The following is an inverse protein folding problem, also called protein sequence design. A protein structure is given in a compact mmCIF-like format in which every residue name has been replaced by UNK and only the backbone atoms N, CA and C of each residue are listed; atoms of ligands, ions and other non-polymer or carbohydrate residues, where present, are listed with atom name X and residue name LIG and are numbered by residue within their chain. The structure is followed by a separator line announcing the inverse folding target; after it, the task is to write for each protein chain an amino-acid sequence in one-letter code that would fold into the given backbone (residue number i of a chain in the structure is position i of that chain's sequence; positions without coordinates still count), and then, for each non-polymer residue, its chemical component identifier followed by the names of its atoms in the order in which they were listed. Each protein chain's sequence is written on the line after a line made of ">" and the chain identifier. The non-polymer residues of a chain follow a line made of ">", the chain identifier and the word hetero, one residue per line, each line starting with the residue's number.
data_IF_627602549555
#
_entry.id   IF_627602549555
#
_cell.length_a   1.000
_cell.length_b   1.000
_cell.length_c   1.000
_cell.angle_alpha   90.00
_cell.angle_beta   90.00
_cell.angle_gamma   90.00
#
_symmetry.space_group_name_H-M   'P 1'
#
loop_
_entity.id
_entity.type
_entity.pdbx_description
1 polymer ?
#
# COMPACT_ATOMS: atom_id res chain seq x y z
N UNK A 1 2.22 -41.39 -27.98
CA UNK A 1 2.15 -40.49 -26.72
C UNK A 1 2.33 -39.47 -26.53
N UNK A 2 0.91 -38.51 -27.03
CA UNK A 2 0.72 -37.26 -26.93
C UNK A 2 0.83 -36.46 -25.42
N UNK A 3 1.40 -35.84 -24.63
CA UNK A 3 1.47 -35.03 -23.39
C UNK A 3 0.79 -34.03 -23.74
N UNK A 4 -0.28 -34.34 -22.87
CA UNK A 4 -1.40 -32.81 -22.72
C UNK A 4 -0.63 -32.01 -22.41
N UNK A 5 -0.80 -30.69 -22.53
CA UNK A 5 -0.27 -29.56 -21.68
C UNK A 5 -1.30 -29.44 -20.95
N UNK A 6 -1.19 -29.08 -19.69
CA UNK A 6 -1.90 -28.60 -18.91
C UNK A 6 -2.39 -27.07 -19.09
N UNK A 7 -2.86 -26.30 -19.09
CA UNK A 7 -3.40 -24.85 -19.28
C UNK A 7 -2.59 -24.29 -17.97
N UNK A 8 -1.70 -23.59 -18.11
CA UNK A 8 -1.41 -22.78 -17.19
C UNK A 8 -2.11 -21.88 -16.54
N UNK A 9 -2.68 -22.09 -15.19
CA UNK A 9 -3.48 -20.71 -14.75
C UNK A 9 -2.63 -19.36 -14.51
N UNK A 10 -3.01 -18.66 -15.46
CA UNK A 10 -2.89 -17.00 -15.79
C UNK A 10 -3.93 -16.60 -15.03
N UNK A 11 -3.42 -16.40 -13.90
CA UNK A 11 -4.17 -15.10 -12.91
C UNK A 11 -4.37 -14.57 -13.81
N UNK A 12 -6.29 -14.20 -12.71
CA UNK A 12 -6.81 -12.74 -13.64
C UNK A 12 -6.01 -11.83 -13.26
N UNK A 13 -4.99 -11.16 -14.61
CA UNK A 13 -4.84 -9.67 -14.93
C UNK A 13 -5.68 -8.89 -14.09
N UNK A 14 -5.30 -7.98 -13.02
CA UNK A 14 -6.59 -6.81 -12.46
C UNK A 14 -6.34 -5.95 -13.77
N UNK A 15 -7.75 -5.56 -14.06
CA UNK A 15 -7.79 -4.59 -15.08
C UNK A 15 -6.98 -3.28 -14.65
N UNK A 16 -7.14 -2.25 -15.33
CA UNK A 16 -6.82 -0.66 -15.20
C UNK A 16 -7.81 -0.24 -14.67
N UNK A 17 -9.09 -0.43 -14.65
CA UNK A 17 -10.30 -0.08 -14.23
C UNK A 17 -10.36 -0.25 -13.12
N UNK A 18 -9.92 -1.66 -12.66
CA UNK A 18 -9.79 -2.41 -11.44
C UNK A 18 -9.24 -1.77 -10.32
N UNK A 19 -7.76 -1.63 -11.00
CA UNK A 19 -6.57 -1.39 -9.72
C UNK A 19 -7.10 0.85 -9.47
N UNK A 20 -7.68 1.33 -10.45
CA UNK A 20 -8.18 2.58 -10.23
C UNK A 20 -9.74 2.59 -9.23
N UNK A 21 -10.61 1.57 -9.34
CA UNK A 21 -11.39 1.13 -8.16
C UNK A 21 -11.08 0.43 -6.63
N UNK A 22 -10.11 0.09 -6.65
CA UNK A 22 -9.25 0.15 -5.32
C UNK A 22 -8.32 1.39 -5.20
N UNK A 23 -7.93 2.04 -5.65
CA UNK A 23 -7.22 3.00 -4.99
C UNK A 23 -8.48 4.42 -4.53
N UNK A 24 -9.56 4.67 -5.68
CA UNK A 24 -10.09 5.22 -5.59
C UNK A 24 -11.17 4.54 -4.53
N UNK A 25 -11.52 3.54 -3.68
CA UNK A 25 -11.96 3.29 -2.54
C UNK A 25 -11.10 3.39 -1.39
N UNK A 26 -9.56 3.41 -1.39
CA UNK A 26 -8.53 3.76 -0.25
C UNK A 26 -8.64 5.08 0.08
N UNK A 27 -9.44 5.57 0.93
CA UNK A 27 -9.85 6.72 1.59
C UNK A 27 -8.18 7.78 1.77
N UNK A 28 -7.50 6.77 2.39
CA UNK A 28 -5.91 7.54 2.90
C UNK A 28 -4.97 7.34 2.67
N UNK A 29 -5.28 6.11 1.41
CA UNK A 29 -3.46 6.02 0.71
C UNK A 29 -2.80 7.04 0.20
N UNK A 30 -1.69 6.86 0.73
CA UNK A 30 -0.52 7.94 0.40
C UNK A 30 0.54 7.48 -0.56
N UNK A 31 0.97 8.64 -1.40
CA UNK A 31 1.58 8.05 -2.80
C UNK A 31 2.45 9.22 -3.26
N UNK A 32 3.87 8.63 -3.58
CA UNK A 32 4.27 9.97 -4.34
C UNK A 32 3.68 10.74 -5.68
N UNK A 33 4.12 12.05 -5.60
CA UNK A 33 3.81 13.09 -6.93
C UNK A 33 3.62 12.16 -8.34
N UNK A 34 4.81 11.57 -8.41
CA UNK A 34 4.64 10.78 -9.99
C UNK A 34 3.35 9.66 -9.86
N UNK A 35 3.16 8.47 -8.56
CA UNK A 35 2.25 8.06 -9.00
C UNK A 35 1.00 8.81 -8.67
N UNK A 36 0.63 9.64 -8.15
CA UNK A 36 -0.59 10.19 -8.24
C UNK A 36 -0.85 10.47 -9.76
N UNK A 37 0.48 10.98 -10.75
CA UNK A 37 -0.15 11.47 -12.04
C UNK A 37 0.11 10.40 -12.79
N UNK A 38 0.54 9.40 -12.35
CA UNK A 38 0.57 8.12 -13.03
C UNK A 38 -0.93 7.35 -13.04
N UNK A 39 -1.76 7.38 -12.18
CA UNK A 39 -2.94 6.74 -11.95
C UNK A 39 -3.85 8.02 -12.15
N UNK A 40 -4.00 8.99 -12.68
CA UNK A 40 -4.75 10.49 -13.30
C UNK A 40 -4.18 10.49 -14.75
N UNK A 41 -2.54 9.66 -14.89
CA UNK A 41 -2.99 9.60 -16.42
C UNK A 41 -3.57 8.46 -17.26
N UNK A 42 -3.89 7.86 -16.14
CA UNK A 42 -4.54 6.12 -16.31
C UNK A 42 -5.68 6.11 -16.69
N UNK A 43 -6.63 6.96 -15.39
CA UNK A 43 -8.29 7.31 -15.88
C UNK A 43 -8.86 8.45 -16.88
N UNK A 44 -7.05 8.99 -17.39
CA UNK A 44 -7.53 9.93 -17.92
C UNK A 44 -8.19 9.08 -19.64
N UNK A 45 -7.14 7.97 -19.64
CA UNK A 45 -7.38 7.18 -21.00
C UNK A 45 -8.49 6.61 -20.68
N UNK A 46 -8.99 5.75 -19.52
CA UNK A 46 -9.81 5.32 -19.42
C UNK A 46 -11.75 6.09 -19.89
N UNK A 47 -11.61 7.57 -19.32
CA UNK A 47 -12.29 7.84 -19.42
C UNK A 47 -12.77 8.45 -20.86
N UNK A 48 -11.26 8.58 -22.01
CA UNK A 48 -11.57 9.09 -23.25
C UNK A 48 -11.72 7.73 -23.92
N UNK A 49 -11.23 6.26 -23.60
CA UNK A 49 -11.43 4.96 -24.18
C UNK A 49 -13.27 4.36 -24.08
N UNK A 50 -13.98 5.56 -23.79
CA UNK A 50 -14.96 4.77 -23.27
C UNK A 50 -16.24 3.76 -24.54
N UNK A 51 -17.43 3.69 -24.49
CA UNK A 51 -17.88 2.93 -25.41
C UNK A 51 -18.50 3.78 -26.71
N UNK A 52 -18.58 5.06 -26.91
CA UNK A 52 -18.86 5.82 -27.93
C UNK A 52 -17.42 6.56 -28.37
N UNK A 53 -15.97 6.00 -27.67
CA UNK A 53 -14.73 6.33 -28.66
C UNK A 53 -14.23 5.32 -29.01
N UNK A 54 -13.71 6.02 -30.40
CA UNK A 54 -12.54 4.88 -31.15
C UNK A 54 -11.82 4.18 -29.92
N UNK A 55 -11.56 2.85 -30.18
CA UNK A 55 -10.70 1.51 -29.77
C UNK A 55 -9.27 2.07 -29.87
N UNK A 56 -8.55 2.61 -28.85
CA UNK A 56 -7.24 2.82 -28.96
C UNK A 56 -6.43 1.86 -28.72
N UNK A 57 -5.33 1.65 -30.01
CA UNK A 57 -4.51 0.86 -29.85
C UNK A 57 -3.34 1.29 -28.66
N UNK A 58 -2.78 -0.07 -28.07
CA UNK A 58 -1.79 0.16 -26.91
C UNK A 58 -1.03 1.29 -27.17
N UNK A 59 -0.19 1.72 -27.97
CA UNK A 59 0.32 2.39 -28.49
C UNK A 59 0.05 4.04 -28.05
N UNK A 60 -1.28 4.04 -28.42
CA UNK A 60 -1.50 5.33 -28.57
C UNK A 60 -2.66 5.78 -27.02
N UNK A 61 -2.63 4.79 -26.33
CA UNK A 61 -3.24 4.42 -25.11
C UNK A 61 -2.24 5.06 -24.10
N UNK A 62 -0.50 4.80 -24.21
CA UNK A 62 0.32 4.83 -23.52
C UNK A 62 0.53 6.64 -23.92
N UNK A 63 0.74 7.02 -25.22
CA UNK A 63 0.86 8.34 -25.37
C UNK A 63 0.14 9.34 -24.66
N UNK A 64 -1.83 8.94 -24.89
CA UNK A 64 -2.39 9.57 -24.38
C UNK A 64 -2.38 9.65 -22.81
N UNK A 65 -1.66 8.48 -22.15
CA UNK A 65 -1.44 7.99 -20.82
C UNK A 65 -0.59 9.28 -20.23
N UNK A 66 0.46 9.03 -20.87
CA UNK A 66 2.06 9.70 -20.77
C UNK A 66 2.00 11.54 -21.11
N UNK A 67 0.97 12.03 -21.83
CA UNK A 67 0.58 13.67 -21.96
C UNK A 67 0.11 13.89 -21.15
N UNK A 68 -0.72 13.39 -20.48
CA UNK A 68 -1.76 13.48 -19.12
C UNK A 68 -1.26 13.82 -17.93
N UNK A 69 0.00 12.48 -17.81
CA UNK A 69 1.21 12.02 -16.99
C UNK A 69 1.99 13.61 -16.68
N UNK A 70 2.44 14.36 -17.95
CA UNK A 70 3.12 15.26 -18.08
C UNK A 70 2.17 16.43 -17.52
N UNK A 71 0.75 17.18 -18.30
CA UNK A 71 -0.14 17.64 -17.90
C UNK A 71 -0.09 17.72 -16.34
N UNK A 72 0.09 17.11 -15.42
CA UNK A 72 -0.37 16.51 -13.86
C UNK A 72 1.09 17.25 -13.22
N UNK A 73 2.20 16.52 -13.78
CA UNK A 73 3.44 16.86 -13.16
C UNK A 73 4.23 18.67 -13.29
N UNK A 74 3.64 18.96 -14.01
CA UNK A 74 3.45 20.58 -14.49
C UNK A 74 2.53 20.91 -13.39
N UNK A 75 1.57 20.61 -13.57
CA UNK A 75 0.35 21.76 -12.30
C UNK A 75 1.22 21.16 -11.31
N UNK A 76 1.34 20.18 -10.78
CA UNK A 76 2.17 20.01 -9.61
C UNK A 76 3.87 20.36 -9.19
N UNK A 77 4.20 20.58 -10.17
CA UNK A 77 5.65 21.60 -10.32
C UNK A 77 5.42 23.00 -10.20
N UNK A 78 4.52 23.62 -10.77
CA UNK A 78 3.99 25.24 -10.95
C UNK A 78 3.17 25.84 -9.47
N UNK A 79 3.33 24.15 -8.57
CA UNK A 79 2.82 24.49 -6.94
C UNK A 79 3.60 23.87 -6.40
N UNK A 80 4.62 22.94 -6.23
CA UNK A 80 5.42 22.69 -5.73
C UNK A 80 5.68 22.95 -3.93
N UNK A 81 5.47 24.33 -3.89
CA UNK A 81 5.64 24.70 -2.65
C UNK A 81 4.55 24.67 -2.05
N UNK A 82 3.56 24.69 -2.23
CA UNK A 82 2.13 24.83 -1.38
C UNK A 82 1.77 22.89 -1.51
N UNK A 83 2.55 21.91 -2.27
CA UNK A 83 1.73 20.84 -2.08
C UNK A 83 1.78 20.30 -0.64
N UNK A 84 1.08 19.07 -0.42
CA UNK A 84 1.15 18.69 1.19
C UNK A 84 2.09 17.74 1.22
N UNK A 85 3.00 17.57 1.10
CA UNK A 85 4.22 16.68 1.20
C UNK A 85 4.84 15.95 2.56
N UNK A 86 5.21 14.82 2.73
CA UNK A 86 5.50 14.47 3.80
C UNK A 86 6.79 13.46 3.38
N UNK A 87 7.56 13.37 4.48
CA UNK A 87 8.39 12.52 4.52
C UNK A 87 8.35 11.25 4.52
N UNK A 88 8.42 10.51 3.71
CA UNK A 88 8.38 8.59 4.32
C UNK A 88 9.97 8.27 4.84
N UNK A 89 9.70 7.18 5.85
CA UNK A 89 8.67 7.10 6.56
C UNK A 89 8.08 7.10 7.58
N UNK A 90 8.75 8.01 8.08
CA UNK A 90 8.11 9.17 9.19
C UNK A 90 7.00 9.94 9.50
N UNK A 91 6.44 10.04 8.10
CA UNK A 91 5.39 11.55 7.71
C UNK A 91 5.29 12.57 8.39
N UNK A 92 6.66 12.92 8.35
CA UNK A 92 7.10 14.49 8.92
C UNK A 92 6.91 15.62 7.50
N UNK A 93 5.96 16.03 7.82
CA UNK A 93 5.81 17.32 6.88
C UNK A 93 6.75 18.36 6.40
N UNK A 94 6.86 18.47 4.79
CA UNK A 94 7.88 18.99 4.50
C UNK A 94 7.88 20.48 4.72
N UNK A 95 8.66 20.83 5.21
CA UNK A 95 8.31 22.39 5.64
C UNK A 95 8.01 23.46 4.78
N UNK A 96 6.81 24.51 4.92
CA UNK A 96 6.61 25.37 3.52
C UNK A 96 7.93 26.09 3.41
N UNK A 97 8.00 26.90 2.26
CA UNK A 97 9.14 27.28 1.87
C UNK A 97 10.78 26.85 1.34
N UNK A 98 10.94 25.55 2.13
CA UNK A 98 12.38 25.02 1.73
C UNK A 98 12.29 24.48 0.34
N UNK A 99 13.56 24.51 0.01
CA UNK A 99 13.30 23.78 -1.25
C UNK A 99 13.53 22.66 -1.50
N UNK A 100 12.23 22.55 -2.14
CA UNK A 100 12.21 20.74 -2.13
C UNK A 100 13.80 19.94 -2.54
N UNK A 101 13.69 18.94 -2.38
CA UNK A 101 14.86 17.27 -2.47
C UNK A 101 14.61 17.32 -3.77
N UNK A 102 15.99 16.83 -4.37
CA UNK A 102 16.20 16.22 -5.63
C UNK A 102 15.22 15.23 -6.02
N UNK A 103 14.65 14.82 -5.39
CA UNK A 103 14.13 13.74 -6.15
C UNK A 103 12.16 13.65 -4.61
N UNK A 104 12.02 14.43 -5.12
CA UNK A 104 10.78 14.64 -4.28
C UNK A 104 9.38 14.42 -4.74
N UNK A 105 9.39 14.24 -6.09
CA UNK A 105 8.60 13.69 -6.91
C UNK A 105 7.82 12.06 -6.52
N UNK A 106 9.53 11.18 -5.94
CA UNK A 106 9.32 10.18 -5.87
C UNK A 106 9.12 9.41 -4.56
N UNK A 107 10.22 10.60 -3.45
CA UNK A 107 10.49 10.31 -2.57
C UNK A 107 10.03 10.91 -1.38
N UNK A 108 9.49 12.10 -1.60
CA UNK A 108 7.73 12.51 -0.31
C UNK A 108 7.12 12.09 -1.63
N UNK A 109 6.01 11.95 -0.23
CA UNK A 109 4.15 11.42 -0.31
C UNK A 109 3.28 12.58 0.17
N UNK A 110 1.66 12.03 -0.47
CA UNK A 110 0.62 13.17 0.02
C UNK A 110 -0.10 11.90 0.23
N UNK A 111 -1.06 12.29 0.92
CA UNK A 111 -2.15 11.19 1.43
C UNK A 111 -3.33 11.47 0.22
N UNK A 112 -3.94 11.01 -0.15
CA UNK A 112 -5.52 11.26 -0.99
C UNK A 112 -6.54 12.19 -0.56
N UNK A 113 -6.81 12.51 0.85
CA UNK A 113 -7.36 12.74 1.52
C UNK A 113 -6.58 14.94 1.09
N UNK A 114 -5.21 15.13 1.65
CA UNK A 114 -4.15 16.29 1.36
C UNK A 114 -4.60 16.28 -0.35
N UNK A 115 -4.54 15.31 -0.75
CA UNK A 115 -4.26 15.99 -2.36
C UNK A 115 -5.46 16.66 -2.82
N UNK A 116 -6.94 16.08 -2.00
CA UNK A 116 -8.04 16.53 -2.32
C UNK A 116 -8.08 17.72 -1.95
N UNK A 117 -7.98 18.19 -0.71
CA UNK A 117 -7.96 19.81 -0.23
C UNK A 117 -7.17 20.50 -0.96
N UNK A 118 -5.85 20.21 -1.20
CA UNK A 118 -4.91 20.85 -2.27
C UNK A 118 -5.71 21.17 -3.67
N UNK A 119 -6.08 20.42 -4.03
CA UNK A 119 -6.32 20.34 -5.69
C UNK A 119 -8.14 21.11 -5.31
N UNK A 120 -8.53 21.54 -4.16
CA UNK A 120 -9.54 22.54 -4.19
C UNK A 120 -9.29 23.82 -4.47
N UNK A 121 -8.31 24.52 -3.55
CA UNK A 121 -7.34 25.65 -3.57
C UNK A 121 -6.31 25.57 -4.95
N UNK A 122 -5.66 24.94 -5.52
CA UNK A 122 -4.83 24.96 -6.71
C UNK A 122 -4.99 24.19 -7.66
N UNK A 123 -5.55 23.54 -7.55
CA UNK A 123 -6.16 22.76 -9.14
C UNK A 123 -7.50 21.73 -9.29
N UNK A 124 -8.46 22.86 -9.66
CA UNK A 124 -9.70 22.66 -9.45
C UNK A 124 -10.21 21.26 -10.66
N UNK A 125 -9.39 21.25 -11.86
CA UNK A 125 -9.51 20.42 -13.01
C UNK A 125 -9.75 19.16 -12.03
N UNK A 126 -8.72 19.01 -11.09
CA UNK A 126 -8.05 17.42 -10.96
C UNK A 126 -9.58 16.91 -10.25
N UNK A 127 -10.50 17.74 -9.47
CA UNK A 127 -11.19 17.16 -8.59
C UNK A 127 -12.72 16.44 -9.71
N UNK A 128 -12.17 16.62 -10.86
CA UNK A 128 -13.53 15.64 -11.48
C UNK A 128 -13.45 14.58 -12.04
N UNK A 129 -11.86 14.24 -10.95
CA UNK A 129 -11.14 12.98 -11.15
C UNK A 129 -12.25 11.82 -10.00
N UNK A 130 -11.93 10.59 -10.37
CA UNK A 130 -12.55 9.45 -9.27
C UNK A 130 -11.71 8.90 -8.71
N UNK A 131 -10.45 9.27 -8.68
CA UNK A 131 -9.88 9.41 -7.33
C UNK A 131 -10.05 10.14 -6.94
N UNK A 132 -10.10 11.52 -6.82
CA UNK A 132 -10.27 11.85 -5.82
C UNK A 132 -11.60 12.80 -5.61
N UNK A 133 -12.54 11.84 -5.79
CA UNK A 133 -14.22 11.60 -5.20
C UNK A 133 -14.27 12.11 -3.98
N UNK A 134 -14.88 12.85 -3.51
CA UNK A 134 -15.05 12.16 -1.79
C UNK A 134 -16.03 10.97 -1.41
N UNK A 135 -15.61 10.07 -0.43
CA UNK A 135 -16.14 9.35 -0.25
C UNK A 135 -17.47 9.54 0.20
N UNK A 136 -18.46 8.55 -0.85
CA UNK A 136 -20.08 8.97 -0.63
C UNK A 136 -19.73 8.84 1.02
N UNK A 137 -21.23 9.51 1.72
CA UNK A 137 -21.09 9.89 2.86
C UNK A 137 -21.53 8.42 3.13
N UNK A 138 -20.67 7.73 3.89
CA UNK A 138 -20.86 5.85 4.19
C UNK A 138 -22.24 5.97 4.68
N UNK A 139 -23.07 5.58 3.94
CA UNK A 139 -24.42 5.51 4.60
C UNK A 139 -24.94 4.49 5.96
N UNK A 140 -25.01 6.19 6.51
CA UNK A 140 -24.84 5.66 8.29
C UNK A 140 -25.69 4.19 8.09
N UNK A 141 -24.97 3.24 8.47
CA UNK A 141 -25.78 1.66 8.58
C UNK A 141 -27.13 2.31 9.16
N UNK A 142 -28.64 2.09 8.52
CA UNK A 142 -29.68 2.40 8.73
C UNK A 142 -29.83 1.69 10.01
N UNK A 143 -29.43 1.87 10.89
CA UNK A 143 -29.60 1.40 12.56
C UNK A 143 -31.28 1.29 12.51
N UNK A 144 -31.11 -0.21 12.07
CA UNK A 144 -32.53 -1.17 12.32
C UNK A 144 -32.48 -1.33 13.40
N UNK A 145 -32.98 -0.62 14.64
CA UNK A 145 -33.11 -0.84 15.88
C UNK A 145 -33.81 -2.38 15.58
N UNK A 146 -32.78 -3.38 15.63
CA UNK A 146 -33.43 -4.85 16.18
C UNK A 146 -32.29 -4.95 17.14
N UNK A 147 -33.04 -5.09 18.61
CA UNK A 147 -32.94 -6.08 19.82
C UNK A 147 -32.17 -6.76 19.43
N UNK A 148 -30.31 -6.53 20.00
CA UNK A 148 -29.85 -7.93 20.71
C UNK A 148 -29.15 -7.50 22.11
N UNK A 149 -30.57 -8.49 23.14
CA UNK A 149 -30.11 -8.40 24.20
C UNK A 149 -28.73 -8.76 24.38
N UNK A 150 -28.35 -7.80 25.99
CA UNK A 150 -27.37 -7.95 27.02
C UNK A 150 -26.72 -9.52 27.32
N UNK A 151 -25.91 -9.86 26.49
CA UNK A 151 -25.20 -11.09 26.97
C UNK A 151 -23.66 -10.22 27.92
N UNK A 152 -23.77 -10.20 28.95
CA UNK A 152 -23.01 -9.08 29.92
C UNK A 152 -21.62 -10.45 29.84
N UNK A 153 -20.60 -10.30 28.97
CA UNK A 153 -19.07 -10.41 29.08
C UNK A 153 -18.22 -9.83 29.52
N UNK A 154 -17.79 -10.07 31.06
CA UNK A 154 -17.32 -9.11 31.77
C UNK A 154 -15.98 -8.64 30.65
N UNK A 155 -15.85 -7.39 30.23
CA UNK A 155 -14.83 -6.73 29.37
C UNK A 155 -13.54 -6.44 29.93
N UNK A 156 -12.72 -7.86 30.25
CA UNK A 156 -10.97 -8.04 30.13
C UNK A 156 -10.68 -7.38 29.14
N UNK A 157 -10.40 -6.20 29.48
CA UNK A 157 -9.38 -5.26 28.71
C UNK A 157 -8.43 -6.06 27.71
N UNK A 158 -9.22 -5.90 26.47
CA UNK A 158 -7.61 -6.46 25.56
C UNK A 158 -6.34 -6.68 25.58
N UNK A 159 -5.98 -7.61 26.08
CA UNK A 159 -4.45 -7.72 26.15
C UNK A 159 -3.86 -7.14 24.85
N UNK A 160 -3.39 -6.66 25.66
CA UNK A 160 -1.66 -5.79 24.79
C UNK A 160 -1.61 -6.16 23.42
N UNK A 161 -1.08 -7.82 23.99
CA UNK A 161 -0.41 -8.56 22.84
C UNK A 161 -1.28 -9.05 21.62
N UNK A 162 -2.72 -9.13 21.82
CA UNK A 162 -3.54 -9.46 20.40
C UNK A 162 -3.89 -7.98 19.72
N UNK A 163 -3.55 -6.71 20.20
CA UNK A 163 -3.92 -5.56 19.73
C UNK A 163 -2.42 -5.14 18.71
N UNK A 164 -1.41 -5.56 19.30
CA UNK A 164 -0.09 -5.65 19.16
C UNK A 164 -0.13 -6.42 17.62
N UNK A 165 -0.28 -7.88 17.52
CA UNK A 165 -0.65 -8.97 16.47
C UNK A 165 -1.55 -7.97 15.34
N UNK A 166 -2.34 -7.74 15.75
CA UNK A 166 -3.92 -6.90 14.96
C UNK A 166 -2.89 -5.64 13.83
N UNK A 167 -1.95 -5.39 14.61
CA UNK A 167 -1.29 -4.09 13.74
C UNK A 167 -0.17 -4.40 13.30
N UNK A 168 0.49 -5.46 13.82
CA UNK A 168 1.76 -5.79 12.94
C UNK A 168 1.45 -6.87 11.67
N UNK A 169 0.05 -7.36 11.75
CA UNK A 169 -0.68 -8.46 10.69
C UNK A 169 -1.40 -7.09 9.56
N UNK A 170 -1.66 -6.09 9.76
CA UNK A 170 -2.25 -4.79 9.05
C UNK A 170 -0.97 -4.10 8.21
N UNK A 171 0.55 -4.69 8.57
CA UNK A 171 1.43 -3.70 8.11
C UNK A 171 2.00 -4.63 7.63
N UNK A 172 2.46 -6.08 8.01
CA UNK A 172 2.46 -7.03 6.62
C UNK A 172 1.57 -7.29 5.76
N UNK A 173 0.40 -7.11 5.65
CA UNK A 173 -0.40 -7.26 4.40
C UNK A 173 0.04 -6.04 3.56
N UNK A 174 -0.10 -4.84 4.33
CA UNK A 174 0.32 -3.43 3.57
C UNK A 174 1.53 -3.98 2.40
N UNK A 175 2.70 -4.43 3.70
CA UNK A 175 4.40 -5.01 2.58
C UNK A 175 3.79 -5.63 1.92
N UNK A 176 3.23 -6.94 1.99
CA UNK A 176 3.28 -7.97 1.19
C UNK A 176 2.46 -7.23 -0.40
N UNK A 177 1.44 -6.39 -0.18
CA UNK A 177 0.58 -5.99 -1.20
C UNK A 177 1.51 -4.96 -2.02
N UNK A 178 2.44 -4.20 -1.53
CA UNK A 178 3.77 -3.49 -2.58
C UNK A 178 5.27 -4.35 -2.29
N UNK A 179 5.28 -5.47 -2.13
CA UNK A 179 5.91 -6.44 -2.28
C UNK A 179 7.45 -5.92 -1.39
N UNK A 180 7.78 -5.02 -0.60
CA UNK A 180 8.57 -5.16 0.25
C UNK A 180 8.30 -5.71 1.52
N UNK A 181 9.51 -6.73 2.15
CA UNK A 181 9.95 -7.49 3.23
C UNK A 181 10.25 -6.56 4.48
N UNK A 182 9.48 -6.72 5.31
CA UNK A 182 9.88 -5.80 6.77
C UNK A 182 11.07 -6.81 7.82
N UNK A 183 11.83 -6.41 8.36
CA UNK A 183 12.56 -7.85 9.05
C UNK A 183 11.58 -7.46 10.60
N UNK A 184 11.66 -8.25 11.91
CA UNK A 184 11.13 -8.51 12.98
C UNK A 184 11.10 -7.30 13.60
N UNK A 185 12.57 -6.89 13.80
CA UNK A 185 12.56 -5.71 14.81
C UNK A 185 12.23 -4.35 14.05
N UNK A 186 11.96 -4.13 13.03
CA UNK A 186 11.73 -3.10 12.65
C UNK A 186 9.65 -3.00 12.70
N UNK A 187 9.39 -4.12 12.10
CA UNK A 187 7.69 -4.79 12.73
C UNK A 187 7.61 -4.45 14.65
N UNK A 188 8.18 -4.60 15.28
CA UNK A 188 8.27 -4.76 16.72
C UNK A 188 8.12 -3.15 17.14
N UNK A 189 9.33 -2.43 16.57
CA UNK A 189 9.47 -0.78 16.71
C UNK A 189 8.42 0.02 15.89
N UNK A 190 7.67 0.03 14.73
CA UNK A 190 6.65 0.59 14.44
C UNK A 190 5.30 -0.09 14.77
N UNK A 191 4.62 -0.98 15.41
CA UNK A 191 3.95 -1.96 16.77
C UNK A 191 3.61 -1.07 17.79
N UNK A 192 5.12 -0.78 18.60
CA UNK A 192 5.31 -0.07 19.60
C UNK A 192 5.21 1.25 19.69
N UNK A 193 5.22 2.11 18.41
CA UNK A 193 4.89 3.22 17.98
C UNK A 193 3.62 3.39 18.06
N UNK A 194 3.37 2.55 17.44
CA UNK A 194 1.71 2.50 17.09
C UNK A 194 0.71 2.22 18.63
N UNK A 195 0.99 1.11 19.21
CA UNK A 195 0.38 1.35 20.52
C UNK A 195 0.83 2.58 21.59
N UNK A 196 1.64 3.22 21.74
CA UNK A 196 1.88 4.43 22.36
C UNK A 196 0.73 5.29 21.58
N UNK A 197 0.34 5.74 20.11
CA UNK A 197 -0.04 6.30 19.83
C UNK A 197 -1.48 6.19 20.42
N UNK A 198 -2.30 4.83 20.25
CA UNK A 198 -3.28 4.78 21.01
C UNK A 198 -3.53 4.33 22.20
N UNK A 199 -2.23 5.18 23.57
CA UNK A 199 -2.35 5.10 24.36
C UNK A 199 -2.58 4.12 25.53
N UNK A 200 -1.98 2.87 24.46
CA UNK A 200 -2.12 1.57 25.02
C UNK A 200 -0.88 1.18 25.64
N UNK A 201 -0.71 0.77 27.17
CA UNK A 201 -0.25 0.34 27.72
C UNK A 201 0.35 -1.13 28.68
N UNK A 202 1.80 -1.38 28.66
CA UNK A 202 1.55 -2.91 28.81
C UNK A 202 1.65 -3.19 30.79
N UNK A 203 1.80 -3.92 31.72
CA UNK A 203 1.85 -4.63 32.74
C UNK A 203 2.91 -3.40 33.69
N UNK A 204 3.95 -3.14 32.46
CA UNK A 204 5.25 -2.39 33.82
C UNK A 204 4.69 -1.10 32.85
N UNK A 205 3.93 -0.43 32.57
CA UNK A 205 4.05 0.62 31.41
C UNK A 205 4.15 1.26 29.85
N UNK A 206 5.11 1.90 29.41
CA UNK A 206 4.97 1.95 28.62
C UNK A 206 5.86 0.81 27.13
N UNK A 207 5.43 0.08 26.22
CA UNK A 207 5.68 -0.94 26.02
C UNK A 207 6.86 -0.54 24.90
N UNK A 208 7.93 -1.04 25.25
CA UNK A 208 9.09 -1.55 24.26
C UNK A 208 9.36 -1.98 22.94
N UNK A 209 10.00 -1.18 21.73
CA UNK A 209 10.18 -2.74 20.92
C UNK A 209 10.83 -3.89 21.34
N UNK A 210 11.46 -4.08 22.14
CA UNK A 210 12.03 -5.09 22.44
C UNK A 210 11.37 -5.65 23.27
N UNK A 211 10.18 -5.51 23.98
CA UNK A 211 9.48 -5.90 24.85
C UNK A 211 7.52 -6.82 23.55
N UNK A 212 7.11 -5.75 22.64
CA UNK A 212 6.63 -6.18 21.90
C UNK A 212 7.30 -7.08 20.62
N UNK A 213 8.06 -7.49 20.55
CA UNK A 213 9.06 -8.31 19.62
C UNK A 213 8.78 -9.44 20.70
N UNK A 214 9.34 -9.82 21.87
CA UNK A 214 9.49 -10.95 22.84
C UNK A 214 8.42 -11.31 23.13
N UNK A 215 7.39 -10.91 23.19
CA UNK A 215 5.99 -11.06 24.32
C UNK A 215 4.76 -11.25 23.26
N UNK A 216 4.64 -10.65 21.87
CA UNK A 216 3.60 -10.53 20.96
C UNK A 216 4.15 -11.08 19.59
N UNK A 217 5.56 -10.74 19.43
CA UNK A 217 5.32 -11.25 18.14
C UNK A 217 7.00 -12.57 17.85
N UNK A 218 7.36 -12.37 19.21
CA UNK A 218 8.23 -13.74 19.18
C UNK A 218 7.05 -15.28 19.36
N UNK A 219 7.04 -15.87 18.61
CA UNK A 219 6.26 -17.58 19.61
C UNK A 219 5.66 -17.84 18.30
N UNK A 220 5.33 -19.27 18.65
CA UNK A 220 4.70 -19.69 17.15
C UNK A 220 3.23 -19.31 17.03
N UNK A 221 2.55 -18.13 18.03
CA UNK A 221 1.34 -17.90 17.44
C UNK A 221 1.64 -16.62 16.31
N UNK A 222 2.65 -15.81 16.29
CA UNK A 222 2.33 -14.99 15.14
C UNK A 222 2.79 -15.28 13.61
N UNK A 223 3.68 -15.72 13.86
CA UNK A 223 4.53 -16.29 12.78
C UNK A 223 3.20 -18.07 11.90
N UNK A 224 2.82 -18.28 12.35
CA UNK A 224 2.09 -19.97 12.19
C UNK A 224 0.74 -19.12 11.79
N UNK A 225 0.22 -17.98 12.13
CA UNK A 225 -0.90 -17.78 11.90
C UNK A 225 -1.25 -16.88 10.80
N UNK A 226 0.12 -16.28 10.26
CA UNK A 226 0.07 -15.84 9.09
C UNK A 226 -0.20 -16.44 7.97
N UNK A 227 -1.35 -15.34 6.95
CA UNK A 227 -1.66 -16.09 5.85
C UNK A 227 -0.72 -16.54 4.91
N UNK A 228 -0.31 -17.99 4.86
CA UNK A 228 0.73 -18.77 4.27
C UNK A 228 0.68 -18.21 2.50
N UNK A 229 1.45 -17.21 2.25
CA UNK A 229 1.93 -16.50 0.81
C UNK A 229 2.39 -16.84 0.94
N UNK A 230 2.72 -18.23 -0.02
CA UNK A 230 3.87 -18.89 -1.16
C UNK A 230 4.79 -20.08 -0.10
N UNK A 231 4.94 -21.36 -0.33
CA UNK A 231 5.92 -22.14 -0.23
C UNK A 231 7.07 -21.36 0.02
N UNK A 232 7.93 -21.34 0.89
CA UNK A 232 9.22 -21.56 0.98
C UNK A 232 10.41 -21.77 -0.24
N UNK A 233 10.48 -21.01 -1.07
CA UNK A 233 11.51 -21.62 -2.35
C UNK A 233 12.50 -22.55 -1.40
N UNK A 234 12.28 -23.55 -2.43
CA UNK A 234 13.23 -25.08 -2.18
C UNK A 234 14.80 -24.09 -2.28
N UNK A 235 15.40 -23.36 -1.72
CA UNK A 235 16.70 -23.47 -1.35
C UNK A 235 17.31 -24.61 -1.74
N UNK A 236 17.60 -25.06 -3.11
CA UNK A 236 18.14 -26.52 -3.42
C UNK A 236 19.51 -26.48 -2.90
N UNK A 237 19.44 -27.24 -2.07
CA UNK A 237 20.73 -27.43 -1.74
C UNK A 237 21.55 -28.23 -2.44
N UNK A 238 22.26 -27.39 -3.49
CA UNK A 238 23.62 -27.58 -4.54
C UNK A 238 24.15 -28.70 -3.59
N UNK A 239 23.31 -30.21 -3.73
CA UNK A 239 24.07 -30.88 -3.20
C UNK A 239 25.97 -30.99 -4.21
N UNK A 240 26.73 -31.16 -2.85
CA UNK A 240 27.90 -31.44 -3.45
C UNK A 240 28.26 -32.30 -4.44
N UNK A 241 28.53 -32.35 -5.79
CA UNK A 241 29.22 -33.23 -6.53
C UNK A 241 30.81 -32.62 -6.87
N UNK A 242 31.38 -33.17 -6.28
CA UNK A 242 33.41 -33.28 -6.49
C UNK A 242 33.24 -34.55 -7.70
N UNK A 243 33.81 -34.78 -8.75
CA UNK A 243 34.32 -35.36 -9.24
C UNK A 243 34.70 -34.55 -10.60
N UNK A 244 36.33 -34.68 -10.86
CA UNK A 244 37.28 -35.18 -11.37
C UNK A 244 37.59 -35.50 -12.98
N UNK A 245 38.11 -34.84 -13.93
CA UNK A 245 38.44 -34.93 -15.38
C UNK A 245 39.81 -34.14 -15.72
N UNK A 246 40.65 -34.86 -15.40
CA UNK A 246 42.43 -34.73 -15.96
C UNK A 246 42.06 -34.81 -17.23
N UNK A 247 42.79 -33.81 -18.20
CA UNK A 247 43.16 -33.93 -19.58
C UNK A 247 44.20 -33.30 -19.72
N UNK A 248 45.31 -34.29 -19.69
CA UNK A 248 46.24 -34.17 -20.22
C UNK A 248 46.67 -33.76 -22.07
N UNK A 249 46.81 -33.02 -22.04
CA UNK A 249 47.44 -32.50 -23.63
C UNK A 249 48.80 -32.42 -23.80
N UNK A 250 49.32 -33.53 -24.41
CA UNK A 250 50.92 -33.16 -25.46
C UNK A 250 50.48 -32.62 -26.52
#
# INVERSE_FOLDING_TARGET
>A
MTKQNKPDEQGDALTAADELAEIAGQGNCGMPPAMWAYYFGMEHVERNTGPDYPVLTPSQQSTLRTVAEGQIMRTFDAQADTLPLSEAPLGLRWPKGQPLPPKWREGLYMTKVELRAWAKEHAQELLGSALLAEPAPESAPAVEAATIAEQGTDKTMPDWRDEARRIVTEIHNRHLKIGMEGTLSKYAETVANALRNEGIRGPNGWLSAGTVKREALTGKQWWQIRPRSLPPEDTGSVGNVGNVGSIDAG
#
